data_IF_836780309235
#
_entry.id   IF_836780309235
#
_cell.length_a   1.000
_cell.length_b   1.000
_cell.length_c   1.000
_cell.angle_alpha   90.00
_cell.angle_beta   90.00
_cell.angle_gamma   90.00
#
_symmetry.space_group_name_H-M   'P 1'
#
loop_
_entity.id
_entity.type
_entity.pdbx_description
1 polymer ?
#
# COMPACT_ATOMS: atom_id res chain seq x y z
N UNK A 1 -0.84 -17.39 4.10
CA UNK A 1 -1.83 -16.80 5.74
C UNK A 1 -3.02 -16.77 5.00
N UNK A 2 -3.69 -16.67 4.12
CA UNK A 2 -5.18 -16.68 3.53
C UNK A 2 -5.20 -17.93 2.92
N UNK A 3 -4.36 -19.20 3.04
CA UNK A 3 -5.12 -20.58 2.43
C UNK A 3 -5.04 -21.58 3.80
N UNK A 4 -6.40 -21.53 3.57
CA UNK A 4 -6.91 -22.53 4.70
C UNK A 4 -6.49 -23.73 4.42
N UNK A 5 -5.82 -24.28 3.60
CA UNK A 5 -5.65 -25.79 3.34
C UNK A 5 -3.91 -25.79 4.00
N UNK A 6 -3.59 -25.15 3.98
CA UNK A 6 -1.87 -24.92 4.60
C UNK A 6 -1.76 -23.97 6.53
N UNK A 7 -2.99 -24.10 7.20
CA UNK A 7 -3.15 -23.73 8.19
C UNK A 7 -2.89 -22.13 8.38
N UNK A 8 -3.20 -21.45 7.38
CA UNK A 8 -3.98 -19.97 7.38
C UNK A 8 -4.31 -19.51 8.42
N UNK A 9 -4.66 -18.27 8.79
CA UNK A 9 -5.17 -17.31 10.31
C UNK A 9 -6.89 -18.07 9.40
N UNK A 10 -7.90 -18.26 10.74
CA UNK A 10 -9.19 -18.24 10.54
C UNK A 10 -9.53 -16.80 10.28
N UNK A 11 -10.33 -16.90 9.24
CA UNK A 11 -10.91 -16.01 8.40
C UNK A 11 -12.63 -15.97 9.36
N UNK A 12 -13.15 -15.22 9.66
CA UNK A 12 -14.58 -15.57 10.14
C UNK A 12 -15.63 -14.22 10.28
N UNK A 13 -17.29 -14.59 10.16
CA UNK A 13 -17.81 -13.19 10.47
C UNK A 13 -18.01 -13.57 11.67
N UNK A 14 -17.79 -12.53 12.72
CA UNK A 14 -18.51 -12.16 13.44
C UNK A 14 -19.60 -11.82 13.91
N UNK A 15 -20.35 -12.18 14.71
CA UNK A 15 -22.21 -11.31 15.20
C UNK A 15 -22.16 -10.98 16.44
N UNK A 16 -22.80 -9.84 16.63
CA UNK A 16 -22.67 -9.44 17.84
C UNK A 16 -24.42 -8.75 18.08
N UNK A 17 -25.11 -8.76 18.88
CA UNK A 17 -26.76 -7.94 18.75
C UNK A 17 -26.93 -6.95 17.92
N UNK A 18 -25.65 -5.69 17.60
CA UNK A 18 -26.13 -4.52 16.57
C UNK A 18 -25.34 -4.63 15.42
N UNK A 19 -24.57 -5.50 15.22
CA UNK A 19 -23.55 -6.05 14.09
C UNK A 19 -23.21 -7.35 13.59
N UNK A 20 -22.44 -7.34 12.47
CA UNK A 20 -22.37 -8.48 11.47
C UNK A 20 -20.94 -7.55 10.97
N UNK A 21 -20.75 -8.52 11.46
CA UNK A 21 -18.87 -8.00 10.54
C UNK A 21 -18.41 -9.45 9.88
N UNK A 22 -17.95 -9.46 8.07
CA UNK A 22 -17.56 -10.55 7.81
C UNK A 22 -16.29 -10.28 7.74
N UNK A 23 -15.62 -11.67 7.10
CA UNK A 23 -14.28 -11.70 6.76
C UNK A 23 -13.17 -10.73 7.58
N UNK A 24 -13.16 -11.42 8.69
CA UNK A 24 -12.08 -10.58 9.73
C UNK A 24 -11.73 -11.52 10.40
N UNK A 25 -10.00 -11.13 10.45
CA UNK A 25 -8.99 -12.23 11.42
C UNK A 25 -8.96 -11.12 12.74
N UNK A 26 -8.27 -11.59 13.88
CA UNK A 26 -7.97 -11.35 15.12
C UNK A 26 -6.26 -10.81 14.88
N UNK A 27 -6.04 -9.77 15.87
CA UNK A 27 -4.74 -9.23 15.60
C UNK A 27 -3.75 -10.48 16.37
N UNK A 28 -4.51 -11.13 17.70
CA UNK A 28 -3.65 -12.26 18.35
C UNK A 28 -3.48 -13.30 17.10
N UNK A 29 -4.52 -13.65 16.39
CA UNK A 29 -4.83 -15.01 15.19
C UNK A 29 -3.29 -14.39 14.17
N UNK A 30 -3.36 -13.18 13.96
CA UNK A 30 -2.09 -13.17 12.67
C UNK A 30 -0.97 -13.03 13.47
N UNK A 31 -0.68 -12.40 14.95
CA UNK A 31 1.03 -12.48 15.50
C UNK A 31 0.98 -13.82 15.95
N UNK A 32 -0.03 -14.95 16.11
CA UNK A 32 0.49 -16.85 16.62
C UNK A 32 0.38 -17.14 15.21
N UNK A 33 0.11 -16.53 14.31
CA UNK A 33 0.65 -17.56 13.07
C UNK A 33 2.05 -16.84 12.66
N UNK A 34 2.19 -15.66 12.54
CA UNK A 34 3.67 -15.42 12.57
C UNK A 34 4.38 -15.89 13.26
N UNK A 35 4.21 -16.37 14.51
CA UNK A 35 5.24 -16.72 14.78
C UNK A 35 5.87 -18.33 14.66
N UNK A 36 4.40 -18.70 14.72
CA UNK A 36 4.47 -20.57 14.08
C UNK A 36 4.86 -20.36 12.93
N UNK A 37 5.02 -19.84 11.85
CA UNK A 37 5.37 -19.92 10.45
C UNK A 37 6.29 -19.56 10.06
N UNK A 38 6.97 -18.75 10.64
CA UNK A 38 8.29 -17.70 10.58
C UNK A 38 9.43 -18.18 11.38
N UNK A 39 8.88 -19.11 12.79
CA UNK A 39 10.12 -19.28 14.02
C UNK A 39 10.34 -18.30 14.28
N UNK A 40 9.27 -17.43 15.06
CA UNK A 40 9.76 -15.62 15.81
C UNK A 40 9.47 -16.38 17.20
N UNK A 41 10.57 -16.16 18.36
CA UNK A 41 10.39 -16.44 19.46
C UNK A 41 9.85 -15.40 20.00
N UNK A 42 10.38 -13.96 20.16
CA UNK A 42 9.91 -12.97 20.92
C UNK A 42 8.59 -12.24 19.73
N UNK A 43 7.44 -12.55 20.98
CA UNK A 43 6.28 -11.89 20.41
C UNK A 43 5.89 -10.37 19.77
N UNK A 44 7.37 -9.32 20.43
CA UNK A 44 7.66 -8.37 19.89
C UNK A 44 7.73 -7.96 18.49
N UNK A 45 8.44 -9.12 18.03
CA UNK A 45 8.83 -8.89 16.89
C UNK A 45 8.01 -9.60 16.15
N UNK A 46 6.80 -10.48 16.16
CA UNK A 46 6.20 -11.12 15.47
C UNK A 46 4.66 -9.68 15.38
N UNK A 47 4.98 -8.66 16.87
CA UNK A 47 3.82 -7.94 16.63
C UNK A 47 4.53 -6.56 15.21
N UNK A 48 5.93 -6.67 15.52
CA UNK A 48 6.70 -5.45 14.56
C UNK A 48 6.32 -5.70 13.23
N UNK A 49 6.89 -7.44 12.75
CA UNK A 49 6.93 -7.29 11.47
C UNK A 49 5.27 -7.34 11.06
N UNK A 50 4.24 -8.13 11.56
CA UNK A 50 2.68 -7.51 11.52
C UNK A 50 2.68 -6.19 10.97
N UNK A 51 2.77 -5.26 11.95
CA UNK A 51 2.59 -3.93 11.92
C UNK A 51 3.32 -3.56 10.50
N UNK A 52 4.76 -3.73 10.16
CA UNK A 52 4.83 -3.52 8.63
C UNK A 52 4.67 -3.99 8.05
N UNK A 53 3.66 -5.24 7.68
CA UNK A 53 2.66 -6.04 6.62
C UNK A 53 1.47 -4.93 6.31
N UNK A 54 1.26 -3.99 8.06
CA UNK A 54 -0.26 -3.47 7.88
C UNK A 54 0.04 -2.13 7.00
N UNK A 55 1.50 -1.30 7.47
CA UNK A 55 1.95 -0.33 7.21
C UNK A 55 2.27 -0.16 5.25
N UNK A 56 2.28 -1.32 5.28
CA UNK A 56 2.11 -1.58 3.86
C UNK A 56 1.23 -2.24 2.49
N UNK A 57 -0.07 -2.05 3.52
CA UNK A 57 -1.48 -1.94 3.05
C UNK A 57 -1.69 -3.44 2.76
N UNK A 58 -1.45 -4.52 3.27
CA UNK A 58 -1.61 -6.08 3.27
C UNK A 58 -2.72 -6.49 3.84
N UNK A 59 -2.90 -5.66 5.19
CA UNK A 59 -3.39 -5.64 6.25
C UNK A 59 -3.92 -5.06 6.63
N UNK A 60 -5.24 -4.40 7.31
CA UNK A 60 -5.89 -3.00 7.56
C UNK A 60 -6.37 -3.15 8.98
N UNK A 61 -5.93 -2.81 10.08
CA UNK A 61 -7.55 -2.16 11.26
C UNK A 61 -8.71 -1.78 10.12
N UNK A 62 -9.83 -2.81 11.01
CA UNK A 62 -11.16 -2.03 10.07
C UNK A 62 -11.58 -1.33 11.02
N UNK A 63 -11.16 -0.44 12.04
CA UNK A 63 -11.95 0.16 12.85
C UNK A 63 -11.06 1.70 13.10
N UNK A 64 -9.86 1.55 12.59
CA UNK A 64 -8.76 2.31 12.92
C UNK A 64 -8.04 2.76 11.37
N UNK A 65 -7.43 4.16 10.88
CA UNK A 65 -7.19 4.79 10.12
C UNK A 65 -5.23 4.56 10.35
N UNK A 66 -5.08 3.97 11.56
CA UNK A 66 -3.48 3.92 11.49
C UNK A 66 -3.12 2.52 11.55
N UNK A 67 -2.46 2.41 10.53
CA UNK A 67 -2.07 1.24 9.96
C UNK A 67 -1.16 0.39 10.78
N UNK A 68 -1.39 0.08 12.15
CA UNK A 68 -0.40 -1.02 13.09
C UNK A 68 -0.88 -2.07 13.46
N UNK A 69 -0.52 -3.33 13.70
CA UNK A 69 -0.82 -4.29 14.54
C UNK A 69 -1.27 -4.37 16.06
N UNK A 70 -1.85 -5.13 16.78
CA UNK A 70 -1.93 -5.44 17.85
C UNK A 70 -2.29 -6.30 18.25
N UNK A 71 -1.18 -7.23 18.87
CA UNK A 71 -1.62 -8.19 20.08
C UNK A 71 -2.73 -9.10 20.73
N UNK A 72 -4.14 -8.12 20.43
CA UNK A 72 -5.37 -8.08 20.83
C UNK A 72 -6.79 -9.25 19.81
N UNK A 73 -8.07 -8.72 20.10
CA UNK A 73 -8.85 -8.76 20.26
C UNK A 73 -9.23 -8.06 18.37
N UNK A 74 -8.28 -7.32 18.06
CA UNK A 74 -8.96 -6.09 17.01
C UNK A 74 -9.05 -6.34 16.13
N UNK A 75 -9.86 -6.24 15.20
CA UNK A 75 -10.12 -6.87 13.86
C UNK A 75 -9.50 -6.78 12.89
N UNK A 76 -8.80 -7.51 11.90
CA UNK A 76 -8.11 -6.72 10.94
C UNK A 76 -8.77 -7.42 9.55
N UNK A 77 -8.65 -7.05 8.15
CA UNK A 77 -8.85 -7.53 6.83
C UNK A 77 -7.57 -7.39 5.92
N UNK A 78 -7.84 -8.59 5.25
CA UNK A 78 -6.59 -8.54 3.78
C UNK A 78 -7.47 -7.55 3.17
N UNK A 79 -6.57 -7.06 2.06
CA UNK A 79 -6.61 -6.41 1.31
C UNK A 79 -6.37 -7.18 0.20
N UNK A 80 -7.59 -6.33 -1.23
CA UNK A 80 -7.81 -6.97 -2.34
C UNK A 80 -6.36 -6.70 -3.28
N UNK A 81 -5.97 -7.61 -4.11
CA UNK A 81 -5.05 -7.89 -4.68
C UNK A 81 -4.42 -6.30 -5.71
N UNK A 82 -5.99 -6.32 -5.82
CA UNK A 82 -5.82 -4.84 -6.88
C UNK A 82 -4.98 -3.30 -6.20
N UNK A 83 -5.23 -3.49 -4.75
CA UNK A 83 -4.45 -2.32 -4.10
C UNK A 83 -3.29 -2.64 -3.37
N UNK A 84 -2.43 -3.76 -3.57
CA UNK A 84 -1.64 -3.61 -3.44
C UNK A 84 -0.41 -3.27 -3.77
N UNK A 85 0.98 -2.77 -3.11
CA UNK A 85 1.48 -1.93 -3.59
C UNK A 85 2.55 -2.01 -4.37
N UNK A 86 2.07 -3.41 -4.47
CA UNK A 86 3.31 -4.20 -6.16
C UNK A 86 2.99 -3.75 -7.06
N UNK A 87 1.68 -2.86 -7.62
CA UNK A 87 0.70 -2.68 -8.64
C UNK A 87 1.47 -1.41 -8.89
N UNK A 88 2.04 -0.60 -8.36
CA UNK A 88 2.87 0.27 -7.99
C UNK A 88 2.05 1.45 -8.21
N UNK A 89 0.89 1.87 -7.71
CA UNK A 89 -0.22 3.19 -7.70
C UNK A 89 0.56 4.37 -7.38
N UNK A 90 0.56 5.34 -7.81
CA UNK A 90 0.82 6.47 -7.71
C UNK A 90 -0.43 7.18 -7.98
N UNK A 91 -1.59 7.33 -7.00
CA UNK A 91 -3.31 7.89 -7.04
C UNK A 91 -3.11 9.73 -6.72
N UNK A 92 -3.70 9.76 -7.93
CA UNK A 92 -3.47 11.56 -7.84
C UNK A 92 -4.82 12.18 -6.99
N UNK A 93 -4.14 13.41 -7.25
CA UNK A 93 -4.69 14.52 -5.84
C UNK A 93 -5.91 14.22 -6.26
N UNK A 94 -6.44 14.56 -7.67
CA UNK A 94 -8.01 14.11 -7.85
C UNK A 94 -8.74 13.27 -7.79
N UNK A 95 -7.77 11.94 -7.77
CA UNK A 95 -8.71 10.70 -7.00
C UNK A 95 -8.95 10.96 -5.71
N UNK A 96 -8.22 11.49 -5.08
CA UNK A 96 -8.48 11.28 -3.11
C UNK A 96 -9.34 12.52 -3.36
N UNK A 97 -9.42 13.56 -4.36
CA UNK A 97 -11.09 14.59 -4.27
C UNK A 97 -11.89 13.70 -4.37
N UNK A 98 -12.18 12.93 -5.42
CA UNK A 98 -13.26 11.87 -5.64
C UNK A 98 -13.45 10.91 -4.61
N UNK A 99 -12.44 10.76 -3.81
CA UNK A 99 -12.93 9.63 -2.84
C UNK A 99 -13.40 10.29 -1.34
N UNK A 100 -12.65 10.94 -1.06
CA UNK A 100 -12.94 11.81 0.30
C UNK A 100 -14.37 12.93 -0.31
N UNK A 101 -14.71 13.11 -1.69
CA UNK A 101 -16.13 13.46 -1.59
C UNK A 101 -17.65 12.83 -1.82
N UNK A 102 -16.85 11.42 -2.38
CA UNK A 102 -18.00 10.38 -2.53
C UNK A 102 -17.99 10.21 -0.74
N UNK A 103 -17.14 10.11 0.12
CA UNK A 103 -17.40 9.86 1.37
C UNK A 103 -18.67 10.65 2.38
N UNK A 104 -18.05 11.92 1.86
CA UNK A 104 -18.92 12.57 2.21
C UNK A 104 -20.59 12.71 2.01
N UNK A 105 -21.02 12.37 0.97
CA UNK A 105 -22.27 11.84 0.00
C UNK A 105 -23.03 11.10 0.95
N UNK A 106 -22.02 9.90 1.25
CA UNK A 106 -22.85 8.41 1.69
C UNK A 106 -23.42 8.99 3.11
N UNK A 107 -23.57 9.91 4.08
CA UNK A 107 -24.35 10.32 5.27
C UNK A 107 -24.09 9.29 6.34
N UNK A 108 -23.12 8.81 6.80
CA UNK A 108 -22.98 7.14 7.14
C UNK A 108 -21.83 7.68 8.46
N UNK A 109 -22.26 7.58 9.42
CA UNK A 109 -21.00 7.97 10.89
C UNK A 109 -20.04 7.16 10.50
N UNK A 110 -19.81 6.01 10.23
CA UNK A 110 -18.62 5.12 9.75
C UNK A 110 -17.66 5.62 8.73
N UNK A 111 -18.30 6.75 7.71
CA UNK A 111 -17.96 7.46 6.79
C UNK A 111 -17.60 8.42 6.80
N UNK A 112 -18.02 9.17 8.01
CA UNK A 112 -17.27 10.63 8.23
C UNK A 112 -15.85 10.83 8.59
N UNK A 113 -15.55 11.87 7.84
CA UNK A 113 -13.89 12.31 7.52
C UNK A 113 -13.61 12.63 8.81
N UNK A 114 -12.30 12.02 8.94
CA UNK A 114 -11.26 12.31 10.16
C UNK A 114 -10.94 13.81 10.01
N UNK A 115 -10.89 14.74 11.05
CA UNK A 115 -10.37 15.96 11.18
C UNK A 115 -9.16 16.37 9.96
N UNK A 116 -8.54 15.38 9.58
CA UNK A 116 -7.30 15.53 8.87
C UNK A 116 -7.60 15.22 7.41
N UNK A 117 -9.05 14.69 7.06
CA UNK A 117 -9.04 14.37 6.12
C UNK A 117 -10.08 15.24 5.79
N UNK A 118 -11.13 15.99 6.70
CA UNK A 118 -11.94 17.09 6.28
C UNK A 118 -10.76 18.10 5.77
N UNK A 119 -9.64 18.83 6.65
CA UNK A 119 -8.53 19.40 6.18
C UNK A 119 -8.16 19.43 4.76
N UNK A 120 -8.08 18.28 4.42
CA UNK A 120 -7.14 17.96 2.95
C UNK A 120 -8.35 17.95 1.98
N UNK A 121 -9.99 17.72 2.40
CA UNK A 121 -10.68 17.88 1.39
C UNK A 121 -11.10 19.67 0.95
N UNK A 122 -10.89 20.27 2.33
CA UNK A 122 -11.08 21.77 1.70
C UNK A 122 -9.76 22.24 1.39
N UNK A 123 -8.17 21.66 1.50
CA UNK A 123 -7.49 21.95 0.66
C UNK A 123 -7.36 21.87 -1.15
N UNK A 124 -8.41 20.47 -1.21
CA UNK A 124 -8.61 19.91 -2.63
C UNK A 124 -9.36 20.73 -3.19
N UNK A 125 -11.04 21.04 -2.76
CA UNK A 125 -11.89 21.81 -3.31
C UNK A 125 -10.82 23.37 -4.03
N UNK A 126 -10.17 24.04 -2.44
CA UNK A 126 -9.84 25.53 -3.09
C UNK A 126 -8.48 25.25 -4.32
N UNK A 127 -7.97 24.12 -4.28
CA UNK A 127 -6.70 23.73 -5.34
C UNK A 127 -7.71 23.35 -6.79
N UNK A 128 -8.48 22.62 -6.11
CA UNK A 128 -9.58 22.17 -7.69
C UNK A 128 -10.83 22.96 -7.82
N UNK A 129 -10.77 23.83 -7.57
CA UNK A 129 -11.79 25.06 -7.92
C UNK A 129 -13.02 25.23 -8.88
N UNK A 130 -12.32 24.98 -9.79
CA UNK A 130 -12.52 25.42 -11.48
C UNK A 130 -13.08 23.71 -12.11
N UNK A 131 -12.48 22.70 -11.49
CA UNK A 131 -12.88 21.47 -12.08
C UNK A 131 -13.44 20.37 -10.90
N UNK A 132 -13.94 21.55 -10.00
CA UNK A 132 -15.02 20.57 -8.71
C UNK A 132 -15.99 19.82 -9.08
N UNK A 133 -16.87 20.75 -9.87
CA UNK A 133 -18.07 20.38 -10.53
C UNK A 133 -18.13 18.89 -11.15
N UNK A 134 -16.91 18.81 -12.10
CA UNK A 134 -16.27 17.25 -12.44
C UNK A 134 -15.89 16.09 -11.72
N UNK A 135 -15.25 16.85 -10.58
CA UNK A 135 -15.27 16.03 -9.32
C UNK A 135 -16.11 15.19 -8.40
N UNK A 136 -16.87 16.52 -8.17
CA UNK A 136 -18.75 16.23 -7.62
C UNK A 136 -19.33 15.16 -8.17
N UNK A 137 -19.72 14.99 -10.18
CA UNK A 137 -20.07 14.22 -10.57
C UNK A 137 -19.49 12.85 -10.76
N UNK A 138 -18.09 13.08 -10.68
CA UNK A 138 -17.45 11.21 -10.65
C UNK A 138 -18.16 10.87 -9.77
N UNK A 139 -17.47 11.74 -7.85
CA UNK A 139 -17.65 10.68 -6.78
C UNK A 139 -19.15 10.48 -7.14
N UNK A 140 -20.41 11.13 -7.26
CA UNK A 140 -21.64 11.24 -7.51
C UNK A 140 -22.08 9.40 -8.39
N UNK A 141 -21.56 9.57 -9.30
CA UNK A 141 -21.64 8.63 -10.39
C UNK A 141 -21.03 7.06 -9.77
N UNK A 142 -19.79 6.93 -9.17
CA UNK A 142 -19.72 6.03 -7.71
C UNK A 142 -20.42 6.05 -7.07
N UNK A 143 -20.97 6.87 -5.81
CA UNK A 143 -21.99 6.36 -5.12
C UNK A 143 -23.04 5.89 -6.17
N UNK A 144 -23.35 5.97 -6.67
CA UNK A 144 -25.22 5.86 -7.99
C UNK A 144 -24.30 4.07 -7.55
N UNK A 145 -23.55 4.00 -8.52
CA UNK A 145 -22.96 2.55 -8.33
C UNK A 145 -23.05 1.71 -7.46
N UNK A 146 -22.20 1.99 -6.41
CA UNK A 146 -22.24 1.41 -5.19
C UNK A 146 -23.31 1.25 -4.29
N UNK A 147 -24.40 2.07 -4.58
CA UNK A 147 -26.04 2.01 -4.05
C UNK A 147 -26.45 0.38 -4.38
N UNK A 148 -25.79 -0.11 -5.92
CA UNK A 148 -25.97 -0.99 -6.09
C UNK A 148 -25.37 -2.64 -5.81
N UNK A 149 -24.86 -2.33 -4.59
CA UNK A 149 -23.88 -3.64 -4.08
C UNK A 149 -24.84 -3.46 -2.66
N UNK A 150 -24.57 -5.05 -2.94
CA UNK A 150 -25.35 -5.35 -1.43
C UNK A 150 -24.46 -4.85 -0.23
N UNK A 151 -25.15 -4.65 1.22
CA UNK A 151 -24.88 -3.75 2.03
C UNK A 151 -23.55 -4.16 2.54
N UNK A 152 -23.48 -5.76 2.75
CA UNK A 152 -21.92 -6.40 3.02
C UNK A 152 -20.96 -6.18 2.50
N UNK A 153 -21.25 -6.30 1.38
CA UNK A 153 -19.59 -5.98 -0.18
C UNK A 153 -19.45 -4.66 -0.17
N UNK A 154 -20.81 -3.88 -0.06
CA UNK A 154 -19.98 -2.22 0.16
C UNK A 154 -19.21 -2.04 1.00
N UNK A 155 -20.20 -2.83 2.20
CA UNK A 155 -18.92 -2.17 3.58
C UNK A 155 -17.61 -2.68 3.30
N UNK A 156 -17.57 -4.25 3.06
CA UNK A 156 -16.04 -4.51 2.77
C UNK A 156 -15.22 -3.88 2.00
N UNK A 157 -15.84 -3.37 0.53
CA UNK A 157 -15.28 -2.11 -0.51
C UNK A 157 -14.63 -0.53 0.41
N UNK A 158 -15.34 -0.79 0.72
CA UNK A 158 -15.18 0.42 1.41
C UNK A 158 -14.32 0.96 2.06
N UNK A 159 -14.05 -0.26 3.06
CA UNK A 159 -12.95 -0.56 3.99
C UNK A 159 -11.61 -0.90 3.47
N UNK A 160 -11.51 -1.67 2.04
CA UNK A 160 -10.29 -1.83 1.31
C UNK A 160 -10.19 -0.35 0.41
N UNK A 161 -11.32 0.29 0.55
CA UNK A 161 -10.80 2.16 -0.39
C UNK A 161 -10.21 2.62 0.73
N UNK A 162 -10.50 2.67 2.20
CA UNK A 162 -10.32 3.23 3.03
C UNK A 162 -8.77 3.19 3.39
N UNK A 163 -8.69 1.67 2.85
CA UNK A 163 -7.07 1.61 3.59
C UNK A 163 -6.25 1.56 2.85
N UNK A 164 -6.19 1.56 1.29
CA UNK A 164 -5.74 2.31 0.31
C UNK A 164 -5.17 3.41 0.32
N UNK A 165 -6.65 4.19 0.89
CA UNK A 165 -5.80 5.83 1.05
C UNK A 165 -5.05 6.17 2.16
N UNK A 166 -5.11 5.39 3.22
CA UNK A 166 -4.30 5.06 4.60
C UNK A 166 -3.16 4.96 4.37
N UNK A 167 -2.38 3.74 3.34
CA UNK A 167 -1.57 3.99 2.56
C UNK A 167 -0.94 5.19 1.86
N UNK A 168 -1.84 6.00 1.19
CA UNK A 168 -1.04 6.85 0.35
C UNK A 168 -0.90 8.24 1.07
N UNK A 169 -1.90 8.40 1.60
CA UNK A 169 -2.60 9.39 2.23
C UNK A 169 -2.45 8.96 3.60
N UNK A 170 -1.67 8.96 4.84
CA UNK A 170 -1.27 8.74 5.82
C UNK A 170 -1.79 10.05 6.81
N UNK A 171 -2.37 9.15 7.97
CA UNK A 171 -2.69 9.94 9.33
C UNK A 171 -0.99 10.94 9.79
N UNK A 172 -1.36 12.32 10.10
CA UNK A 172 -0.22 12.86 10.08
C UNK A 172 0.53 12.09 11.39
N UNK A 173 1.67 12.18 11.15
CA UNK A 173 2.63 11.98 12.18
C UNK A 173 3.02 10.29 11.95
N UNK A 174 2.17 9.72 11.07
CA UNK A 174 2.75 8.09 10.84
C UNK A 174 3.88 8.22 9.40
N UNK A 175 4.44 7.57 9.43
CA UNK A 175 5.62 7.07 8.42
C UNK A 175 5.16 6.77 7.27
N UNK A 176 4.93 7.44 5.82
CA UNK A 176 5.12 7.63 4.82
C UNK A 176 5.45 6.37 3.62
N UNK A 177 4.90 5.60 3.49
CA UNK A 177 5.68 3.58 3.60
C UNK A 177 5.97 3.90 1.86
N UNK A 178 5.13 4.99 1.22
CA UNK A 178 5.05 5.18 -0.38
C UNK A 178 6.46 5.75 -0.58
N UNK A 179 7.00 6.80 0.51
CA UNK A 179 8.40 7.40 0.25
C UNK A 179 9.37 6.53 -0.67
N UNK A 180 10.36 6.87 -1.80
CA UNK A 180 11.28 6.58 -1.81
C UNK A 180 12.53 7.14 -2.27
N UNK A 181 13.63 6.71 -1.25
CA UNK A 181 14.81 7.44 -1.55
C UNK A 181 15.35 7.51 -2.90
N UNK A 182 15.95 9.00 -2.85
CA UNK A 182 16.14 9.71 -3.84
C UNK A 182 17.52 8.76 -4.44
N UNK A 183 18.24 8.51 -3.90
CA UNK A 183 19.17 7.28 -4.58
C UNK A 183 18.78 6.46 -5.02
N UNK A 184 17.73 5.77 -4.94
CA UNK A 184 16.89 4.74 -5.17
C UNK A 184 16.30 4.84 -6.64
N UNK A 185 15.36 6.15 -6.67
CA UNK A 185 14.53 6.62 -7.58
C UNK A 185 15.59 6.77 -9.14
N UNK A 186 16.81 7.43 -8.20
CA UNK A 186 17.96 7.80 -9.81
C UNK A 186 18.36 6.68 -10.22
N UNK A 187 18.63 5.20 -9.30
CA UNK A 187 18.81 4.32 -10.05
C UNK A 187 18.24 3.47 -11.02
N UNK A 188 16.56 3.84 -10.53
CA UNK A 188 14.88 3.50 -11.34
C UNK A 188 15.13 4.29 -12.41
N UNK A 189 16.46 6.14 -12.90
CA UNK A 189 15.95 6.69 -13.84
C UNK A 189 14.15 7.02 -13.70
N UNK A 190 14.16 7.39 -12.58
CA UNK A 190 12.72 7.63 -12.45
C UNK A 190 12.37 8.85 -11.19
N UNK A 191 12.93 10.10 -12.29
CA UNK A 191 13.47 11.29 -11.09
C UNK A 191 12.29 11.74 -11.07
N UNK A 192 11.18 11.82 -11.65
CA UNK A 192 9.70 12.54 -10.92
C UNK A 192 9.16 11.70 -9.91
N UNK A 193 9.21 10.66 -9.23
CA UNK A 193 9.01 9.96 -7.87
C UNK A 193 9.40 10.98 -6.60
N UNK A 194 10.78 11.41 -6.87
CA UNK A 194 11.20 12.40 -5.95
C UNK A 194 10.51 13.87 -5.88
N UNK A 195 10.11 14.36 -6.62
CA UNK A 195 9.46 15.64 -6.55
C UNK A 195 8.05 15.67 -6.22
N UNK A 196 7.16 14.54 -6.39
CA UNK A 196 5.87 14.49 -5.99
C UNK A 196 5.66 14.34 -4.29
N UNK A 197 5.39 15.30 -3.99
CA UNK A 197 4.82 15.84 -1.98
C UNK A 197 3.79 15.02 -2.48
N UNK A 198 3.57 14.39 -1.45
CA UNK A 198 1.86 13.83 -1.36
C UNK A 198 0.77 15.19 -0.92
N UNK A 199 1.24 16.26 -0.50
CA UNK A 199 0.40 17.38 -0.29
C UNK A 199 0.57 18.88 -0.92
N UNK A 200 1.65 18.30 -1.98
CA UNK A 200 2.14 18.65 -2.96
C UNK A 200 0.94 19.13 -3.99
N UNK A 201 0.39 20.32 -4.23
CA UNK A 201 -0.29 20.62 -5.43
C UNK A 201 0.57 21.48 -6.68
N UNK A 202 0.81 20.16 -7.73
CA UNK A 202 1.41 21.01 -8.66
C UNK A 202 0.08 21.36 -9.49
N UNK A 203 0.44 22.38 -10.13
CA UNK A 203 -0.28 22.89 -10.88
C UNK A 203 0.23 21.95 -12.68
N UNK A 204 -0.93 21.50 -13.54
CA UNK A 204 -0.57 20.39 -14.81
C UNK A 204 0.10 21.10 -15.33
N UNK A 205 1.48 20.30 -15.16
CA UNK A 205 1.97 19.94 -16.90
C UNK A 205 2.56 18.89 -16.96
N UNK A 206 1.96 18.27 -18.16
CA UNK A 206 2.14 16.53 -18.49
C UNK A 206 1.76 15.95 -17.84
N UNK A 207 0.38 15.26 -18.01
CA UNK A 207 -0.37 13.74 -17.65
C UNK A 207 0.77 13.35 -18.44
N UNK A 208 1.36 12.36 -17.85
CA UNK A 208 2.10 10.94 -18.57
C UNK A 208 1.34 9.39 -17.51
N UNK A 209 0.01 8.93 -17.94
CA UNK A 209 -0.67 7.45 -17.34
C UNK A 209 1.00 6.69 -17.25
N UNK A 210 1.21 6.55 -16.22
CA UNK A 210 2.25 5.50 -16.06
C UNK A 210 2.29 3.98 -16.36
N UNK A 211 1.21 3.90 -17.38
CA UNK A 211 0.82 2.13 -17.63
C UNK A 211 1.48 1.53 -18.92
N UNK A 212 2.38 2.23 -19.10
CA UNK A 212 3.26 1.63 -19.92
C UNK A 212 5.06 2.48 -19.42
N UNK A 213 5.25 1.56 -18.27
CA UNK A 213 6.82 1.34 -18.55
C UNK A 213 7.36 1.07 -19.79
N UNK A 214 7.71 1.39 -20.84
CA UNK A 214 8.71 0.70 -21.95
C UNK A 214 9.46 -0.24 -21.21
N UNK A 215 9.60 -1.34 -21.42
CA UNK A 215 10.80 -2.49 -20.75
C UNK A 215 11.93 -2.34 -21.84
N UNK A 216 12.98 -1.66 -21.29
CA UNK A 216 13.75 -1.10 -22.12
C UNK A 216 14.13 -2.09 -23.15
N UNK A 217 14.97 -1.43 -24.13
CA UNK A 217 14.93 -2.31 -25.20
C UNK A 217 16.30 -3.22 -24.83
N UNK A 218 16.31 -4.73 -24.67
CA UNK A 218 17.64 -5.17 -24.18
C UNK A 218 18.15 -4.94 -25.03
N UNK A 219 19.57 -4.33 -24.37
CA UNK A 219 20.87 -3.82 -25.22
C UNK A 219 21.57 -5.32 -25.43
N UNK A 220 22.10 -5.38 -26.99
CA UNK A 220 22.37 -6.49 -27.55
C UNK A 220 23.99 -6.29 -26.94
N UNK A 221 24.22 -7.69 -26.21
CA UNK A 221 25.94 -7.24 -25.51
C UNK A 221 26.90 -7.57 -27.16
N UNK A 222 27.71 -6.23 -27.03
CA UNK A 222 28.53 -6.05 -27.67
C UNK A 222 29.93 -6.92 -27.82
N UNK A 223 30.75 -7.16 -29.20
CA UNK A 223 32.16 -7.30 -29.15
C UNK A 223 32.96 -6.81 -27.69
N UNK A 224 32.69 -5.58 -27.33
CA UNK A 224 33.40 -5.05 -26.56
C UNK A 224 32.96 -5.11 -25.33
N UNK A 225 31.67 -5.33 -24.97
CA UNK A 225 31.25 -5.82 -23.57
C UNK A 225 31.81 -7.14 -23.40
N UNK A 226 31.80 -7.99 -24.43
CA UNK A 226 32.31 -9.53 -23.83
C UNK A 226 34.01 -9.20 -23.75
N UNK A 227 34.62 -8.49 -24.23
CA UNK A 227 36.08 -8.50 -24.15
C UNK A 227 36.36 -7.90 -22.96
N UNK A 228 35.27 -6.73 -22.39
CA UNK A 228 35.86 -6.10 -20.62
C UNK A 228 35.62 -7.42 -19.93
N UNK A 229 34.41 -8.12 -20.23
CA UNK A 229 34.05 -9.51 -19.40
C UNK A 229 35.42 -9.82 -19.54
N UNK A 230 36.07 -10.56 -20.52
CA UNK A 230 37.10 -11.60 -20.42
C UNK A 230 38.00 -11.15 -19.28
N UNK A 231 38.47 -9.38 -19.86
CA UNK A 231 39.36 -9.15 -18.86
C UNK A 231 38.95 -9.06 -17.58
N UNK A 232 37.94 -8.19 -16.95
CA UNK A 232 37.38 -8.82 -15.61
C UNK A 232 37.89 -10.51 -14.99
N UNK A 233 37.19 -11.16 -15.82
CA UNK A 233 37.16 -12.55 -15.39
C UNK A 233 38.25 -13.29 -15.24
N UNK A 234 39.36 -12.73 -16.64
CA UNK A 234 41.08 -13.22 -15.97
C UNK A 234 41.62 -12.34 -14.80
N UNK A 235 41.03 -11.24 -14.58
CA UNK A 235 41.72 -10.91 -13.12
C UNK A 235 41.14 -11.03 -12.40
N UNK A 236 40.04 -11.76 -12.28
CA UNK A 236 39.26 -12.68 -11.07
C UNK A 236 39.73 -13.91 -10.64
N UNK A 237 40.21 -14.41 -11.85
CA UNK A 237 41.20 -16.03 -11.68
C UNK A 237 42.95 -15.22 -11.18
N UNK A 238 43.40 -14.75 -11.48
CA UNK A 238 44.72 -13.99 -10.79
C UNK A 238 44.84 -13.76 -9.30
N UNK A 239 43.66 -13.62 -8.85
CA UNK A 239 44.05 -13.70 -7.29
C UNK A 239 43.67 -14.83 -6.58
N UNK A 240 44.99 -14.64 -5.72
CA UNK A 240 45.15 -15.28 -4.81
C UNK A 240 44.02 -16.15 -3.91
N UNK A 241 43.40 -16.68 -3.93
CA UNK A 241 42.67 -17.54 -2.69
C UNK A 241 42.69 -18.57 -1.89
N UNK A 242 42.74 -18.00 -0.57
CA UNK A 242 42.98 -19.03 0.39
C UNK A 242 41.52 -20.30 0.30
N UNK A 243 41.88 -21.70 0.91
CA UNK A 243 40.57 -22.84 0.78
C UNK A 243 40.07 -22.22 1.99
N UNK A 244 38.86 -22.43 1.70
CA UNK A 244 37.86 -22.00 3.15
C UNK A 244 37.93 -22.51 4.22
N UNK A 245 39.03 -23.98 5.00
CA UNK A 245 39.30 -24.63 5.64
C UNK A 245 39.91 -23.81 6.46
N UNK A 246 41.38 -23.13 6.02
CA UNK A 246 42.55 -21.94 5.94
C UNK A 246 41.88 -20.73 6.52
N UNK A 247 40.69 -19.96 5.91
CA UNK A 247 39.80 -19.08 6.57
C UNK A 247 39.03 -19.05 7.91
N UNK A 248 39.07 -20.13 7.80
CA UNK A 248 37.48 -20.73 9.15
C UNK A 248 38.24 -21.05 10.57
N UNK A 249 39.63 -21.39 10.76
CA UNK A 249 40.59 -22.22 10.82
C UNK A 249 41.39 -20.55 11.81
#
# INVERSE_FOLDING_TARGET
MQDDKTGGVPIRTVKSFLSKIPSVVTGTDIVQWLMKNLSIEDPVEAIHLGSLIAAQGYIFPISDHVLTMKDDGTFYRFQAPYFWPSNCWEPENTDYAIYLCKRTMQNKARLELADYEAENLARLQRAFARKWEFIFMQAEAQVKIDRKKDKTERKILDSQERAFWDVHRPVPGCVNTTEMDIRKCRRLKNPQKVKKSVYGVTEESQSQSPVHVLSQPIRKTTKEDIRKQITFLNAQIDRHCLKMSKVAE
#
